data_IF_822344522912
#
_entry.id   IF_822344522912
#
_cell.length_a   1.000
_cell.length_b   1.000
_cell.length_c   1.000
_cell.angle_alpha   90.00
_cell.angle_beta   90.00
_cell.angle_gamma   90.00
#
_symmetry.space_group_name_H-M   'P 1'
#
loop_
_entity.id
_entity.type
_entity.pdbx_description
1 polymer ?
#
# COMPACT_ATOMS: atom_id res chain seq x y z
N UNK A 1 9.22 -7.23 16.07
CA UNK A 1 8.87 -5.94 15.77
C UNK A 1 7.85 -5.79 14.82
N UNK A 2 6.70 -4.25 14.89
CA UNK A 2 5.94 -3.93 13.86
C UNK A 2 6.13 -3.85 12.43
N UNK A 3 7.00 -4.12 12.07
CA UNK A 3 7.29 -4.47 10.66
C UNK A 3 7.29 -5.52 9.91
N UNK A 4 6.49 -5.91 9.41
CA UNK A 4 5.42 -6.84 9.01
C UNK A 4 5.66 -7.02 7.37
N UNK A 5 5.29 -8.37 6.62
CA UNK A 5 4.95 -8.64 5.15
C UNK A 5 3.50 -7.95 4.93
N UNK A 6 2.85 -7.63 3.81
CA UNK A 6 1.62 -7.78 3.41
C UNK A 6 0.67 -8.47 3.39
N UNK A 7 1.91 -9.92 3.45
CA UNK A 7 0.96 -11.36 3.84
C UNK A 7 0.48 -11.09 5.29
N UNK A 8 1.49 -10.55 6.33
CA UNK A 8 1.17 -11.19 7.97
C UNK A 8 0.14 -9.44 8.30
N UNK A 9 0.18 -8.59 7.48
CA UNK A 9 -0.69 -7.65 8.00
C UNK A 9 -1.83 -7.53 7.67
N UNK A 10 -2.26 -8.32 6.51
CA UNK A 10 -3.17 -8.75 5.63
C UNK A 10 -4.27 -10.07 6.46
N UNK A 11 -3.43 -10.57 7.19
CA UNK A 11 -3.92 -12.16 7.13
C UNK A 11 -5.41 -12.27 7.79
N UNK A 12 -5.84 -11.12 8.50
CA UNK A 12 -7.07 -11.31 9.13
C UNK A 12 -8.11 -10.81 8.48
N UNK A 13 -7.52 -9.86 7.59
CA UNK A 13 -8.51 -9.09 6.18
C UNK A 13 -8.66 -9.91 5.36
N UNK A 14 -7.96 -10.92 4.61
CA UNK A 14 -7.79 -11.79 4.22
C UNK A 14 -9.06 -13.02 4.16
N UNK A 15 -8.73 -13.50 5.44
CA UNK A 15 -9.52 -14.30 6.24
C UNK A 15 -11.04 -13.94 6.14
N UNK A 16 -11.11 -12.68 6.47
CA UNK A 16 -12.54 -12.06 6.57
C UNK A 16 -13.26 -11.89 5.22
N UNK A 17 -12.47 -11.73 4.16
CA UNK A 17 -12.78 -11.91 2.89
C UNK A 17 -13.25 -13.10 2.15
N UNK A 18 -12.48 -14.17 2.48
CA UNK A 18 -12.24 -15.33 2.06
C UNK A 18 -13.07 -16.39 2.65
N UNK A 19 -13.89 -15.84 3.72
CA UNK A 19 -14.95 -17.12 4.72
C UNK A 19 -16.22 -16.16 5.03
N UNK A 20 -17.37 -16.83 5.13
CA UNK A 20 -18.87 -16.66 5.33
C UNK A 20 -18.84 -14.99 6.37
N UNK A 21 -17.89 -14.91 6.68
CA UNK A 21 -17.56 -13.26 7.63
C UNK A 21 -18.94 -12.67 7.05
N UNK A 22 -19.55 -11.74 7.90
CA UNK A 22 -20.41 -11.06 7.70
C UNK A 22 -19.62 -9.39 7.16
N UNK A 23 -20.53 -9.32 5.97
CA UNK A 23 -19.67 -7.91 5.21
C UNK A 23 -18.99 -6.93 6.02
N UNK A 24 -19.88 -6.40 6.92
CA UNK A 24 -19.58 -5.48 8.03
C UNK A 24 -18.06 -5.51 9.15
N UNK A 25 -17.71 -6.92 9.01
CA UNK A 25 -16.56 -7.08 9.70
C UNK A 25 -15.58 -7.03 9.29
N UNK A 26 -15.68 -7.09 7.86
CA UNK A 26 -14.81 -7.21 6.57
C UNK A 26 -13.64 -5.32 6.75
N UNK A 27 -12.49 -5.69 6.49
CA UNK A 27 -12.05 -4.07 6.49
C UNK A 27 -10.72 -4.37 5.75
N UNK A 28 -10.45 -3.05 5.11
CA UNK A 28 -9.08 -3.13 4.32
C UNK A 28 -8.16 -2.35 5.19
N UNK A 29 -6.69 -2.58 4.74
CA UNK A 29 -5.69 -2.19 5.74
C UNK A 29 -5.05 -0.87 4.27
N UNK A 30 -4.93 0.44 4.87
CA UNK A 30 -4.81 1.41 4.02
C UNK A 30 -3.28 1.42 3.56
N UNK A 31 -2.65 1.71 2.15
CA UNK A 31 -1.79 2.27 1.97
C UNK A 31 -1.51 3.21 1.16
N UNK A 32 -0.17 4.03 1.72
CA UNK A 32 -0.50 5.24 1.75
C UNK A 32 1.03 5.89 1.41
N UNK A 33 1.09 6.44 -0.02
CA UNK A 33 2.56 7.00 -0.42
C UNK A 33 2.82 8.13 0.13
N UNK A 34 4.07 8.26 0.63
CA UNK A 34 4.96 8.85 1.69
C UNK A 34 6.31 9.59 0.44
N UNK A 35 6.86 10.97 0.60
CA UNK A 35 8.09 11.47 0.11
C UNK A 35 9.41 11.82 0.78
N UNK A 36 9.03 11.86 2.12
CA UNK A 36 10.21 12.22 3.37
C UNK A 36 10.20 11.52 4.69
N UNK A 37 10.97 11.04 4.83
CA UNK A 37 10.70 10.63 6.65
C UNK A 37 9.95 11.26 7.51
N UNK A 38 9.44 12.60 7.51
CA UNK A 38 8.69 13.37 8.40
C UNK A 38 7.04 12.60 8.20
N UNK A 39 6.63 12.18 6.87
CA UNK A 39 5.58 11.89 6.18
C UNK A 39 5.02 10.54 6.47
N UNK A 40 6.37 9.50 6.83
CA UNK A 40 6.60 8.18 7.15
C UNK A 40 6.19 8.23 8.48
N UNK A 41 6.30 9.39 9.33
CA UNK A 41 6.10 9.37 10.30
C UNK A 41 4.42 9.46 11.00
N UNK A 42 3.97 10.16 9.78
CA UNK A 42 3.02 11.28 10.21
C UNK A 42 1.83 10.16 10.21
N UNK A 43 2.31 9.08 9.11
CA UNK A 43 1.15 7.79 8.75
C UNK A 43 1.17 7.00 9.37
N UNK A 44 2.38 6.45 10.43
CA UNK A 44 2.19 5.68 11.41
C UNK A 44 1.28 6.17 12.70
N UNK A 45 1.41 7.95 13.11
CA UNK A 45 1.21 8.64 14.22
C UNK A 45 -0.69 8.70 13.91
N UNK A 46 -1.35 8.59 12.83
CA UNK A 46 -2.42 8.39 11.95
C UNK A 46 -3.14 7.14 12.59
N UNK A 47 -2.42 5.78 11.97
CA UNK A 47 -2.99 4.99 12.57
C UNK A 47 -2.57 4.27 14.08
N UNK A 48 -1.73 5.08 14.78
CA UNK A 48 -1.59 5.00 16.10
C UNK A 48 -2.63 4.59 16.70
N UNK A 49 -3.28 6.19 16.54
CA UNK A 49 -4.76 7.35 16.54
C UNK A 49 -5.98 5.98 16.91
N UNK A 50 -6.05 5.67 15.43
CA UNK A 50 -6.88 4.55 15.22
C UNK A 50 -6.72 2.99 15.32
N UNK A 51 -5.35 2.78 16.48
CA UNK A 51 -5.14 1.36 16.62
C UNK A 51 -5.12 0.48 15.43
N UNK A 52 -4.80 0.89 14.11
CA UNK A 52 -5.00 0.44 13.01
C UNK A 52 -3.52 0.45 12.50
N UNK A 53 -3.70 -1.26 11.52
CA UNK A 53 -2.58 -1.33 10.32
C UNK A 53 -2.22 -0.79 9.72
N UNK A 54 -0.81 -0.62 9.04
CA UNK A 54 -1.10 0.71 8.00
C UNK A 54 -0.21 0.20 7.18
N UNK A 55 -0.05 0.34 5.49
CA UNK A 55 1.16 0.18 4.52
C UNK A 55 1.87 1.88 3.98
N UNK A 56 3.07 1.42 4.68
CA UNK A 56 4.04 2.89 3.83
C UNK A 56 4.48 2.50 2.86
N UNK A 57 4.03 3.44 1.53
CA UNK A 57 4.52 3.15 0.00
C UNK A 57 5.41 4.08 -0.05
N UNK A 58 6.47 3.63 -0.81
CA UNK A 58 7.27 4.74 -1.51
C UNK A 58 7.69 4.27 -3.32
N UNK A 59 7.42 4.80 -3.88
CA UNK A 59 7.74 4.92 -5.14
C UNK A 59 9.40 4.99 -5.53
N UNK A 60 9.56 4.60 -6.71
CA UNK A 60 11.37 4.97 -6.82
C UNK A 60 11.72 6.66 -6.72
N UNK A 61 10.47 7.49 -7.53
CA UNK A 61 10.62 8.83 -7.23
C UNK A 61 11.17 9.15 -5.92
N UNK A 62 10.27 8.83 -4.62
CA UNK A 62 10.43 9.01 -3.61
C UNK A 62 11.52 8.33 -2.89
N UNK A 63 12.10 7.39 -3.22
CA UNK A 63 13.32 7.03 -2.63
C UNK A 63 14.53 7.33 -3.12
N UNK A 64 14.42 7.93 -4.39
CA UNK A 64 15.33 8.93 -5.21
C UNK A 64 15.39 10.18 -4.48
N UNK A 65 14.74 10.90 -3.99
CA UNK A 65 14.32 11.99 -3.18
C UNK A 65 14.83 11.92 -1.58
N UNK A 66 14.35 11.05 -1.01
CA UNK A 66 15.12 10.72 0.69
C UNK A 66 16.53 10.32 0.57
N UNK A 67 16.86 9.54 -0.99
CA UNK A 67 18.58 9.37 -1.06
C UNK A 67 18.85 8.18 -1.43
N UNK A 68 18.38 6.74 -0.50
CA UNK A 68 18.25 5.52 -1.43
C UNK A 68 17.39 4.52 -0.64
N UNK A 69 17.72 3.05 -1.26
CA UNK A 69 16.48 2.13 -0.45
C UNK A 69 17.04 1.49 0.74
N UNK A 70 17.90 1.68 1.31
CA UNK A 70 18.80 1.41 2.64
C UNK A 70 18.07 2.67 3.54
N UNK A 71 18.11 4.04 3.32
CA UNK A 71 18.09 4.91 3.79
C UNK A 71 16.01 4.76 4.15
N UNK A 72 15.76 4.35 3.66
CA UNK A 72 14.16 4.16 3.61
C UNK A 72 13.62 3.35 4.53
N UNK A 73 14.74 1.82 4.37
CA UNK A 73 14.62 0.96 5.21
C UNK A 73 15.15 1.07 6.65
N UNK A 74 16.17 1.67 6.78
CA UNK A 74 16.45 1.93 7.98
C UNK A 74 15.57 3.14 8.61
N UNK A 75 15.15 3.72 8.20
CA UNK A 75 14.01 5.12 8.62
C UNK A 75 13.01 4.24 9.20
N UNK A 76 12.65 3.09 8.36
CA UNK A 76 11.94 2.25 8.63
C UNK A 76 11.71 1.59 10.11
N UNK A 77 12.55 0.86 10.06
CA UNK A 77 13.10 0.42 11.63
C UNK A 77 13.30 1.34 12.27
N UNK A 78 13.92 2.52 12.19
CA UNK A 78 13.80 3.25 13.88
C UNK A 78 12.58 3.71 13.99
N UNK A 79 11.30 3.90 13.32
CA UNK A 79 10.13 4.19 13.20
C UNK A 79 9.40 2.77 13.97
N UNK A 80 9.53 2.29 13.49
CA UNK A 80 9.31 0.75 14.31
C UNK A 80 9.60 0.51 15.82
N UNK A 81 10.65 0.67 15.70
CA UNK A 81 11.47 0.80 17.45
C UNK A 81 10.32 2.14 18.50
N UNK A 82 10.35 3.18 17.52
CA UNK A 82 9.55 4.11 18.23
C UNK A 82 7.98 3.99 18.42
N UNK A 83 7.15 3.13 17.42
CA UNK A 83 5.91 2.92 17.58
C UNK A 83 5.66 1.22 17.65
N UNK A 84 6.28 0.72 18.75
CA UNK A 84 6.07 -0.61 18.61
C UNK A 84 4.74 -1.17 18.78
N UNK A 85 3.84 -0.59 18.93
CA UNK A 85 2.52 -0.98 19.06
C UNK A 85 1.99 -1.18 17.83
N UNK A 86 2.15 -0.28 16.80
CA UNK A 86 1.76 -0.05 15.35
C UNK A 86 2.14 -1.09 14.58
N UNK A 87 1.68 -1.75 13.88
CA UNK A 87 2.09 -2.83 12.82
C UNK A 87 1.83 -2.33 11.36
N UNK A 88 3.00 -2.24 10.99
CA UNK A 88 3.23 -1.44 9.31
C UNK A 88 3.69 -2.13 8.46
N UNK A 89 4.04 -2.01 7.06
CA UNK A 89 4.63 -2.71 6.36
C UNK A 89 5.29 -1.47 5.21
N UNK A 90 6.37 -2.02 5.07
CA UNK A 90 7.43 -0.94 4.26
C UNK A 90 6.90 -1.70 2.57
N UNK A 91 6.13 -0.80 1.89
CA UNK A 91 6.08 -1.50 0.01
C UNK A 91 6.99 -0.26 -0.44
N UNK A 92 7.57 -1.11 -1.64
CA UNK A 92 8.28 -0.65 -2.80
C UNK A 92 6.98 -0.87 -4.23
N UNK A 93 6.15 0.29 -4.33
CA UNK A 93 5.44 0.54 -4.98
C UNK A 93 5.51 1.08 -6.49
N UNK A 94 5.01 0.32 -7.30
CA UNK A 94 5.00 0.23 -9.04
C UNK A 94 5.98 0.18 -9.22
N UNK A 95 7.13 -0.97 -9.29
CA UNK A 95 8.19 -1.00 -9.46
C UNK A 95 8.37 -1.69 -10.82
N UNK A 96 8.91 -1.08 -12.22
CA UNK A 96 9.04 -1.81 -13.84
C UNK A 96 10.45 -2.49 -13.80
N UNK A 97 11.47 -1.98 -12.68
CA UNK A 97 12.64 -2.48 -13.35
C UNK A 97 13.12 -3.55 -12.32
N UNK A 98 13.43 -4.76 -12.43
CA UNK A 98 13.14 -6.30 -11.70
C UNK A 98 14.14 -5.99 -10.60
N UNK A 99 15.85 -5.45 -11.34
CA UNK A 99 16.75 -5.30 -10.66
C UNK A 99 16.93 -4.32 -9.52
N UNK A 100 16.12 -3.52 -9.64
CA UNK A 100 15.67 -2.44 -8.44
C UNK A 100 14.74 -2.73 -7.44
N UNK A 101 13.83 -3.74 -7.99
CA UNK A 101 12.81 -4.39 -6.75
C UNK A 101 13.58 -5.38 -6.18
N UNK A 102 14.76 -5.87 -6.62
CA UNK A 102 15.63 -7.28 -5.97
C UNK A 102 16.28 -6.47 -4.85
N UNK A 103 17.22 -4.90 -5.33
CA UNK A 103 17.54 -4.22 -4.69
C UNK A 103 16.33 -3.83 -3.33
N UNK A 104 15.66 -3.71 -3.49
CA UNK A 104 14.58 -2.96 -2.17
C UNK A 104 14.54 -4.45 -1.22
N UNK A 105 14.18 -5.32 -2.03
CA UNK A 105 13.82 -6.57 -0.97
C UNK A 105 15.25 -6.90 -0.27
N UNK A 106 16.38 -6.84 -0.55
CA UNK A 106 17.69 -6.89 -0.08
C UNK A 106 18.05 -6.00 0.94
N UNK A 107 18.04 -4.52 0.42
CA UNK A 107 17.61 -3.50 1.36
C UNK A 107 16.34 -3.31 2.97
N UNK A 108 15.41 -3.96 2.55
CA UNK A 108 14.99 -4.48 3.62
C UNK A 108 13.58 -4.08 3.39
N UNK A 109 13.07 -3.65 2.38
CA UNK A 109 11.26 -3.62 2.45
C UNK A 109 10.74 -5.23 2.20
N UNK A 110 9.94 -4.72 3.20
CA UNK A 110 8.90 -6.13 3.48
C UNK A 110 7.81 -6.41 2.49
N UNK A 111 7.68 -5.52 1.83
CA UNK A 111 6.88 -5.75 0.53
C UNK A 111 7.19 -5.14 -1.20
N UNK A 112 6.96 -5.97 -1.66
CA UNK A 112 7.65 -5.30 -3.81
C UNK A 112 6.34 -5.27 -4.09
N UNK A 113 5.97 -4.47 -5.02
CA UNK A 113 5.27 -4.73 -6.06
C UNK A 113 6.05 -4.67 -7.38
N UNK A 114 5.66 -5.63 -8.50
CA UNK A 114 6.22 -5.73 -9.87
C UNK A 114 4.80 -5.77 -10.44
N UNK A 115 5.37 -4.54 -11.20
CA UNK A 115 4.34 -3.40 -12.26
C UNK A 115 4.74 -3.79 -13.27
N UNK A 116 4.22 -4.97 -14.17
CA UNK A 116 4.43 -5.70 -15.60
C UNK A 116 2.75 -5.71 -16.41
N UNK A 117 1.86 -4.81 -15.80
CA UNK A 117 0.73 -4.61 -16.29
C UNK A 117 0.12 -4.78 -18.08
N UNK A 118 1.36 -3.66 -18.17
CA UNK A 118 1.32 -3.31 -19.90
C UNK A 118 2.17 -4.31 -20.46
N UNK A 119 2.41 -5.54 -19.93
CA UNK A 119 3.25 -6.50 -20.82
C UNK A 119 1.97 -7.20 -21.58
N UNK A 120 2.57 -8.20 -22.27
CA UNK A 120 1.38 -9.52 -22.48
C UNK A 120 1.31 -10.44 -20.96
N UNK A 121 0.17 -11.52 -21.05
CA UNK A 121 -0.20 -12.39 -20.18
C UNK A 121 0.83 -12.85 -19.76
N UNK A 122 1.83 -13.74 -20.66
CA UNK A 122 3.06 -14.64 -20.07
C UNK A 122 4.30 -14.22 -19.70
N UNK A 123 4.18 -12.76 -20.38
CA UNK A 123 5.54 -11.61 -20.12
C UNK A 123 5.28 -11.19 -18.28
N UNK A 124 4.23 -10.99 -18.03
CA UNK A 124 3.65 -10.30 -16.68
C UNK A 124 3.87 -11.64 -15.57
N UNK A 125 3.16 -12.80 -16.06
CA UNK A 125 3.45 -14.16 -15.30
C UNK A 125 5.35 -14.63 -14.63
N UNK A 126 5.67 -14.20 -15.72
CA UNK A 126 6.98 -14.73 -16.07
C UNK A 126 8.38 -13.47 -15.14
N UNK A 127 7.87 -12.36 -15.03
CA UNK A 127 8.31 -11.17 -14.29
C UNK A 127 8.08 -11.45 -13.04
N UNK A 128 6.61 -11.64 -13.02
CA UNK A 128 6.29 -11.89 -11.28
C UNK A 128 6.57 -12.79 -10.70
N UNK A 129 6.47 -13.92 -11.31
CA UNK A 129 6.95 -15.44 -10.64
C UNK A 129 8.64 -15.39 -10.71
N UNK A 130 9.74 -14.29 -11.22
CA UNK A 130 10.78 -14.51 -11.02
C UNK A 130 10.66 -13.59 -9.90
N UNK A 131 10.41 -12.61 -9.13
CA UNK A 131 10.27 -11.53 -8.55
C UNK A 131 9.57 -12.09 -7.10
N UNK A 132 8.99 -13.15 -7.24
CA UNK A 132 8.08 -13.70 -6.32
C UNK A 132 8.83 -14.85 -6.06
N UNK A 133 9.55 -15.42 -6.42
CA UNK A 133 10.69 -16.50 -6.32
C UNK A 133 11.50 -15.91 -5.49
N UNK A 134 12.43 -14.93 -6.25
CA UNK A 134 13.62 -14.21 -5.77
C UNK A 134 13.09 -13.64 -3.78
N UNK A 135 11.75 -12.89 -3.82
CA UNK A 135 12.05 -12.39 -2.40
C UNK A 135 11.16 -13.26 -1.31
N UNK A 136 10.69 -14.39 -1.79
CA UNK A 136 9.92 -15.06 -0.98
C UNK A 136 11.74 -15.74 -0.44
N UNK A 137 12.20 -16.10 -0.73
CA UNK A 137 13.64 -16.59 -0.50
C UNK A 137 14.26 -15.29 0.38
N UNK A 138 13.69 -14.40 1.07
CA UNK A 138 14.75 -13.37 1.14
C UNK A 138 14.52 -12.95 2.51
N UNK A 139 14.87 -13.06 3.70
CA UNK A 139 14.19 -12.91 5.07
C UNK A 139 14.94 -11.22 5.44
N UNK A 140 14.15 -10.43 4.88
CA UNK A 140 14.87 -9.12 6.02
C UNK A 140 14.44 -8.88 7.26
N UNK A 141 15.25 -8.35 7.93
CA UNK A 141 15.02 -8.31 9.63
C UNK A 141 14.96 -9.39 10.25
N UNK A 142 15.36 -10.90 9.92
CA UNK A 142 14.50 -12.24 10.54
C UNK A 142 13.10 -12.57 10.30
N UNK A 143 12.30 -11.65 9.43
CA UNK A 143 10.99 -11.74 8.75
C UNK A 143 11.26 -12.73 7.81
N UNK A 144 10.33 -13.87 7.84
CA UNK A 144 10.27 -14.47 7.11
C UNK A 144 9.84 -14.34 5.16
N UNK A 145 10.70 -14.16 4.60
CA UNK A 145 10.58 -13.48 3.05
C UNK A 145 9.77 -12.19 2.99
N UNK A 146 9.72 -11.29 1.94
CA UNK A 146 9.59 -10.36 1.26
C UNK A 146 8.05 -10.86 0.85
N UNK A 147 6.97 -10.67 1.01
CA UNK A 147 6.09 -10.15 0.32
C UNK A 147 5.89 -9.63 -1.16
N UNK A 148 5.41 -10.13 -2.23
CA UNK A 148 5.11 -9.70 -3.33
C UNK A 148 3.64 -9.25 -4.10
N UNK A 149 3.66 -8.28 -4.68
CA UNK A 149 2.02 -7.54 -5.29
C UNK A 149 2.50 -7.67 -6.39
N UNK A 150 1.60 -7.85 -7.19
CA UNK A 150 1.70 -7.90 -9.16
C UNK A 150 -0.01 -7.17 -9.32
N UNK A 151 0.24 -6.74 -10.79
CA UNK A 151 -1.27 -6.45 -11.15
C UNK A 151 -1.39 -7.24 -12.30
N UNK A 152 -2.85 -7.07 -12.60
CA UNK A 152 -3.80 -7.85 -13.77
C UNK A 152 -4.66 -6.65 -13.87
N UNK A 153 -4.52 -6.85 -15.56
CA UNK A 153 -5.64 -5.64 -16.20
C UNK A 153 -4.40 -4.63 -16.02
N UNK A 154 -5.50 -3.28 -16.90
CA UNK A 154 -4.48 -2.11 -16.75
C UNK A 154 -5.09 -1.10 -16.72
N UNK A 155 -4.56 -0.06 -15.24
CA UNK A 155 -5.47 1.33 -14.61
C UNK A 155 -4.74 2.42 -15.45
N UNK A 156 -6.08 3.04 -16.29
CA UNK A 156 -5.60 4.45 -16.64
C UNK A 156 -5.10 5.20 -15.91
N UNK A 157 -4.18 6.68 -16.43
CA UNK A 157 -3.88 7.90 -15.58
C UNK A 157 -2.26 7.44 -15.66
N UNK A 158 -1.97 8.55 -14.66
CA UNK A 158 -0.26 9.06 -14.29
C UNK A 158 0.31 8.72 -12.67
N UNK A 159 0.98 7.40 -12.89
CA UNK A 159 1.66 7.44 -11.84
C UNK A 159 3.16 7.85 -12.10
N UNK A 160 4.23 8.40 -11.47
CA UNK A 160 5.32 8.59 -11.43
C UNK A 160 6.04 8.03 -12.82
N UNK A 161 6.56 6.76 -12.88
CA UNK A 161 6.92 6.15 -14.35
C UNK A 161 6.04 5.41 -15.21
N UNK A 162 4.56 5.10 -14.72
CA UNK A 162 3.71 4.62 -15.71
C UNK A 162 2.34 5.29 -16.22
N UNK A 163 2.26 5.54 -16.99
CA UNK A 163 1.40 6.45 -17.87
C UNK A 163 0.43 5.34 -18.82
N UNK A 164 -0.81 5.52 -18.33
CA UNK A 164 -1.75 4.69 -19.23
C UNK A 164 -3.01 5.63 -19.70
N UNK A 165 -2.76 5.87 -21.00
CA UNK A 165 -4.19 6.54 -21.60
C UNK A 165 -5.51 6.26 -21.02
N UNK A 166 -6.45 6.95 -21.14
CA UNK A 166 -8.20 6.06 -20.57
C UNK A 166 -8.57 5.20 -22.00
N UNK A 167 -7.69 5.51 -22.93
CA UNK A 167 -8.18 4.38 -24.09
C UNK A 167 -7.51 2.76 -24.05
N UNK A 168 -6.40 3.25 -22.93
CA UNK A 168 -5.60 2.16 -22.93
C UNK A 168 -5.70 1.37 -21.44
N UNK A 169 -6.71 1.39 -21.12
CA UNK A 169 -7.02 1.16 -19.84
C UNK A 169 -7.85 -0.63 -20.29
N UNK A 170 -7.55 -1.57 -19.22
CA UNK A 170 -7.77 -2.71 -19.45
C UNK A 170 -8.84 -3.12 -18.04
N UNK A 171 -9.77 -3.69 -17.96
CA UNK A 171 -10.01 -4.10 -17.01
C UNK A 171 -9.84 -5.64 -16.41
N UNK A 172 -9.47 -6.50 -15.35
CA UNK A 172 -9.04 -7.39 -15.14
C UNK A 172 -10.24 -8.41 -15.70
N UNK A 173 -9.68 -9.57 -16.32
CA UNK A 173 -10.67 -10.52 -16.71
C UNK A 173 -10.79 -11.81 -15.70
N UNK A 174 -11.62 -11.64 -15.08
CA UNK A 174 -11.74 -12.71 -14.10
C UNK A 174 -11.39 -14.12 -14.23
N UNK A 175 -11.65 -14.99 -15.49
CA UNK A 175 -11.01 -16.56 -16.18
C UNK A 175 -9.42 -15.84 -16.29
N UNK A 176 -8.46 -14.94 -15.90
CA UNK A 176 -7.33 -15.55 -15.97
C UNK A 176 -6.54 -15.22 -14.44
N UNK A 177 -7.57 -14.63 -13.81
CA UNK A 177 -7.00 -14.75 -11.81
C UNK A 177 -6.38 -15.38 -11.73
N UNK A 178 -7.12 -16.37 -11.34
CA UNK A 178 -6.93 -17.70 -10.75
C UNK A 178 -5.47 -18.34 -11.39
N UNK A 179 -5.41 -18.72 -12.69
CA UNK A 179 -4.18 -19.24 -13.65
C UNK A 179 -2.72 -18.03 -12.70
N UNK A 180 -3.29 -17.03 -13.01
CA UNK A 180 -2.43 -15.90 -12.86
C UNK A 180 -1.31 -16.06 -11.45
N UNK A 181 -2.58 -15.98 -10.37
CA UNK A 181 -2.18 -16.08 -9.11
C UNK A 181 -0.87 -17.50 -8.49
N UNK A 182 -1.86 -18.50 -9.82
CA UNK A 182 -1.23 -20.24 -8.86
C UNK A 182 -0.21 -20.23 -9.78
N UNK A 183 0.22 -19.19 -10.85
CA UNK A 183 1.70 -19.81 -11.69
C UNK A 183 2.57 -18.85 -11.43
N UNK A 184 2.19 -17.19 -10.84
CA UNK A 184 3.33 -16.52 -10.46
C UNK A 184 3.33 -16.77 -8.54
N UNK A 185 2.67 -17.20 -7.76
CA UNK A 185 2.75 -16.97 -6.04
C UNK A 185 3.09 -15.90 -5.68
N UNK A 186 1.94 -14.55 -6.41
CA UNK A 186 2.43 -13.43 -5.60
C UNK A 186 1.35 -13.62 -4.06
N UNK A 187 1.34 -12.75 -3.30
CA UNK A 187 0.88 -12.28 -2.01
C UNK A 187 -0.84 -11.61 -2.31
N UNK A 188 -0.55 -10.69 -3.19
CA UNK A 188 -1.39 -9.53 -3.47
C UNK A 188 -1.84 -8.96 -5.03
N UNK A 189 -2.63 -9.28 -5.06
CA UNK A 189 -3.13 -8.90 -6.56
C UNK A 189 -4.16 -7.36 -6.92
N UNK A 190 -2.90 -6.60 -7.50
CA UNK A 190 -3.73 -5.09 -7.69
C UNK A 190 -5.03 -5.75 -9.16
N UNK A 191 -5.99 -5.02 -8.85
CA UNK A 191 -6.68 -5.14 -10.01
C UNK A 191 -7.90 -3.73 -10.57
N UNK A 192 -8.02 -4.08 -11.86
CA UNK A 192 -8.35 -3.07 -12.64
C UNK A 192 -9.98 -3.31 -12.53
N UNK A 193 -10.76 -2.28 -11.90
CA UNK A 193 -11.95 -2.74 -12.00
C UNK A 193 -12.93 -1.19 -12.09
N UNK A 194 -12.11 -0.11 -12.74
CA UNK A 194 -13.01 0.71 -12.86
C UNK A 194 -12.22 2.31 -12.42
N UNK A 195 -11.17 2.40 -11.21
CA UNK A 195 -10.62 3.38 -11.07
C UNK A 195 -9.35 3.74 -11.91
N UNK A 196 -8.60 4.82 -11.22
CA UNK A 196 -7.34 5.22 -12.47
C UNK A 196 -6.45 5.92 -11.00
N UNK A 197 -5.16 6.42 -11.55
CA UNK A 197 -4.18 7.10 -10.68
C UNK A 197 -4.58 8.59 -11.30
N UNK A 198 -4.06 9.25 -9.93
CA UNK A 198 -4.30 10.96 -9.86
C UNK A 198 -5.57 11.20 -9.38
N UNK A 199 -6.11 12.12 -9.57
CA UNK A 199 -7.32 13.40 -9.60
C UNK A 199 -8.25 12.77 -10.66
N UNK A 200 -9.76 12.52 -10.13
CA UNK A 200 -10.39 12.17 -11.54
C UNK A 200 -11.02 13.52 -12.00
N UNK A 201 -11.51 13.65 -12.89
CA UNK A 201 -12.76 14.84 -13.45
C UNK A 201 -13.70 14.24 -13.08
N UNK A 202 -14.01 13.20 -12.93
CA UNK A 202 -15.53 13.07 -12.67
C UNK A 202 -15.51 11.78 -11.63
N UNK A 203 -16.50 11.66 -10.82
CA UNK A 203 -16.22 10.12 -10.01
C UNK A 203 -15.96 9.03 -11.08
N UNK A 204 -15.32 7.79 -10.23
CA UNK A 204 -15.04 7.03 -11.28
C UNK A 204 -15.95 5.67 -10.79
N UNK A 205 -16.35 4.89 -12.45
CA UNK A 205 -17.14 4.19 -12.31
C UNK A 205 -16.72 2.71 -11.64
N UNK A 206 -16.84 2.74 -10.84
CA UNK A 206 -16.50 1.01 -10.12
C UNK A 206 -17.12 -0.32 -10.44
N UNK A 207 -16.80 -1.28 -11.31
CA UNK A 207 -17.79 -2.21 -11.95
C UNK A 207 -17.46 -3.20 -10.39
N UNK A 208 -18.48 -3.41 -9.91
CA UNK A 208 -18.84 -4.11 -8.48
C UNK A 208 -18.86 -5.57 -8.56
N UNK A 209 -19.73 -5.72 -9.77
CA UNK A 209 -20.17 -7.32 -10.49
C UNK A 209 -18.92 -7.86 -10.69
N UNK A 210 -17.80 -7.36 -11.40
CA UNK A 210 -16.44 -7.66 -11.81
C UNK A 210 -15.63 -7.72 -10.39
N UNK A 211 -15.42 -7.06 -9.62
CA UNK A 211 -14.58 -7.21 -8.30
C UNK A 211 -15.53 -8.70 -7.86
N UNK A 212 -16.42 -8.63 -7.94
CA UNK A 212 -17.20 -9.92 -7.45
C UNK A 212 -16.95 -11.16 -7.57
N UNK A 213 -16.96 -11.06 -9.48
CA UNK A 213 -16.49 -12.19 -9.86
C UNK A 213 -14.55 -12.65 -10.11
N UNK A 214 -14.03 -11.49 -10.00
CA UNK A 214 -13.08 -11.70 -9.52
C UNK A 214 -12.40 -12.27 -8.05
N UNK A 215 -12.99 -12.21 -6.97
CA UNK A 215 -12.83 -12.17 -5.48
C UNK A 215 -13.29 -13.98 -5.42
N UNK A 216 -14.03 -14.55 -6.68
CA UNK A 216 -14.27 -16.17 -6.35
C UNK A 216 -13.46 -16.59 -6.98
N UNK A 217 -12.22 -16.13 -8.21
CA UNK A 217 -11.33 -16.54 -8.27
C UNK A 217 -10.15 -16.62 -7.57
N UNK A 218 -10.09 -16.64 -6.61
CA UNK A 218 -8.75 -16.54 -5.46
C UNK A 218 -8.71 -16.08 -4.30
N UNK A 219 -8.46 -16.77 -2.92
CA UNK A 219 -8.30 -16.43 -1.95
C UNK A 219 -6.76 -15.34 -1.55
N UNK A 220 -5.67 -15.14 -2.02
CA UNK A 220 -5.12 -13.88 -1.88
C UNK A 220 -5.89 -12.53 -1.70
N UNK A 221 -5.21 -11.84 -0.73
CA UNK A 221 -5.26 -10.27 -1.44
C UNK A 221 -5.76 -9.64 -1.88
N UNK A 222 -6.36 -9.16 -2.39
CA UNK A 222 -7.00 -7.92 -3.47
C UNK A 222 -6.57 -6.39 -3.21
N UNK A 223 -6.01 -5.99 -4.19
CA UNK A 223 -5.79 -4.57 -3.86
C UNK A 223 -6.28 -3.36 -4.78
N UNK A 224 -6.94 -2.39 -4.63
CA UNK A 224 -7.54 -1.46 -5.02
C UNK A 224 -6.64 -0.06 -5.08
N UNK A 225 -5.84 -0.11 -6.20
CA UNK A 225 -5.48 1.43 -6.70
C UNK A 225 -6.18 2.49 -7.23
N UNK A 226 -5.47 3.72 -7.44
CA UNK A 226 -6.42 5.09 -7.75
C UNK A 226 -8.01 5.37 -6.70
N UNK A 227 -7.39 5.07 -5.20
CA UNK A 227 -7.95 5.42 -4.19
C UNK A 227 -8.30 6.41 -3.90
N UNK A 228 -7.47 7.91 -4.39
CA UNK A 228 -7.86 9.36 -4.76
C UNK A 228 -8.81 10.17 -5.59
N UNK A 229 -9.92 10.04 -4.29
CA UNK A 229 -11.87 10.87 -5.34
C UNK A 229 -12.31 9.70 -5.59
N UNK A 230 -12.24 8.68 -5.20
CA UNK A 230 -13.36 7.80 -5.01
C UNK A 230 -14.09 7.74 -3.94
N UNK A 231 -15.67 7.91 -4.49
CA UNK A 231 -16.51 8.48 -3.15
C UNK A 231 -16.38 7.34 -1.76
N UNK A 232 -16.76 7.64 -0.65
CA UNK A 232 -16.72 6.77 0.26
C UNK A 232 -17.33 5.71 0.43
N UNK A 233 -18.63 5.74 -0.06
CA UNK A 233 -19.78 4.84 -0.13
C UNK A 233 -19.22 3.47 -1.41
N UNK A 234 -18.74 3.61 -2.37
CA UNK A 234 -17.73 3.17 -3.25
C UNK A 234 -16.97 2.16 -2.50
N UNK A 235 -16.20 3.00 -1.08
CA UNK A 235 -14.88 2.44 -0.64
C UNK A 235 -15.24 1.43 0.22
N UNK A 236 -16.09 1.92 1.08
CA UNK A 236 -17.21 0.80 1.94
C UNK A 236 -17.90 -0.34 1.60
N UNK A 237 -18.67 0.00 -0.26
CA UNK A 237 -18.44 -1.55 -0.58
C UNK A 237 -17.39 -2.34 -1.24
N UNK A 238 -16.26 -1.41 -1.58
CA UNK A 238 -15.21 -2.34 -1.83
C UNK A 238 -14.92 -3.32 -0.80
N UNK A 239 -14.44 -2.85 0.57
CA UNK A 239 -13.95 -3.18 1.48
C UNK A 239 -15.23 -4.54 1.90
N UNK A 240 -16.56 -4.43 1.62
CA UNK A 240 -17.68 -5.22 1.92
C UNK A 240 -17.30 -6.27 0.83
N UNK A 241 -17.23 -5.83 -0.07
CA UNK A 241 -16.89 -6.78 -1.14
C UNK A 241 -15.38 -7.69 -1.00
N UNK A 242 -14.76 -7.27 0.00
CA UNK A 242 -13.19 -8.48 0.46
C UNK A 242 -12.59 -7.98 -0.39
N UNK A 243 -12.18 -6.34 -0.40
CA UNK A 243 -11.06 -5.77 -1.03
C UNK A 243 -10.02 -5.48 0.30
N UNK A 244 -8.72 -5.88 0.58
CA UNK A 244 -7.84 -6.01 1.64
C UNK A 244 -7.12 -5.03 1.80
N UNK A 245 -6.42 -4.81 0.58
CA UNK A 245 -5.84 -2.98 0.59
C UNK A 245 -6.75 -1.74 -0.26
N UNK A 246 -6.06 -0.82 -0.21
CA UNK A 246 -6.19 0.42 -0.71
C UNK A 246 -5.33 1.35 -0.86
N UNK A 247 -5.12 1.66 -2.42
CA UNK A 247 -3.67 2.37 -2.02
C UNK A 247 -4.47 4.21 -2.15
N UNK A 248 -3.73 5.16 -1.57
CA UNK A 248 -4.34 6.61 -1.55
C UNK A 248 -2.71 7.31 -1.71
N UNK A 249 -2.58 7.61 -2.82
CA UNK A 249 -1.13 8.36 -3.20
C UNK A 249 -1.83 9.42 -3.43
N UNK A 250 -1.85 10.30 -4.36
CA UNK A 250 -1.97 11.76 -4.71
C UNK A 250 -2.95 12.74 -3.67
N UNK A 251 -4.17 12.10 -3.18
CA UNK A 251 -4.19 12.76 -2.18
C UNK A 251 -4.32 13.12 -1.21
N UNK A 252 -2.94 12.20 -0.45
CA UNK A 252 -2.14 12.53 0.34
C UNK A 252 -1.24 13.90 0.21
N UNK A 253 -0.63 13.95 -0.83
CA UNK A 253 0.18 14.70 -1.74
C UNK A 253 -0.31 16.36 -1.06
N UNK A 254 -1.71 16.02 -1.89
CA UNK A 254 -2.32 17.21 -2.01
C UNK A 254 -2.62 17.86 -0.29
N UNK A 255 -3.08 17.25 0.39
CA UNK A 255 -3.36 17.20 1.99
C UNK A 255 -2.14 17.94 2.81
N UNK A 256 -1.36 17.03 2.53
CA UNK A 256 0.42 17.85 3.16
C UNK A 256 0.70 19.21 2.48
N UNK A 257 0.46 19.10 1.53
CA UNK A 257 0.80 20.72 0.62
C UNK A 257 0.21 21.39 1.00
N UNK A 258 -1.14 21.24 1.32
CA UNK A 258 -2.18 22.38 0.90
C UNK A 258 -2.18 23.15 2.91
N UNK A 259 -1.87 22.03 3.68
CA UNK A 259 -1.40 22.09 5.16
C UNK A 259 -0.20 22.98 5.09
N UNK A 260 0.92 22.89 4.66
CA UNK A 260 2.18 23.60 4.18
C UNK A 260 1.98 25.41 3.63
N UNK A 261 1.29 25.46 2.39
CA UNK A 261 0.90 26.30 1.79
C UNK A 261 -0.21 27.71 3.17
N UNK A 262 -1.10 26.89 3.64
CA UNK A 262 -1.81 27.55 5.09
C UNK A 262 -1.25 27.81 6.09
N UNK A 263 0.01 26.70 6.69
CA UNK A 263 0.88 27.48 7.66
C UNK A 263 2.45 28.86 6.94
N UNK A 264 2.87 28.62 5.73
CA UNK A 264 3.40 29.62 4.89
C UNK A 264 2.53 31.29 5.06
N UNK A 265 1.32 30.94 4.46
CA UNK A 265 0.62 32.64 4.73
C UNK A 265 0.32 33.01 6.22
N UNK A 266 0.43 32.38 6.87
CA UNK A 266 -0.31 32.67 8.67
C UNK A 266 1.30 32.78 9.18
N UNK A 267 2.16 32.62 8.66
CA UNK A 267 3.21 32.46 10.31
C UNK A 267 4.07 33.68 9.26
N UNK A 268 5.12 34.25 10.05
CA UNK A 268 5.59 35.72 9.75
C UNK A 268 6.70 35.23 8.78
N UNK A 269 7.08 36.27 8.06
CA UNK A 269 7.85 36.08 6.78
C UNK A 269 9.92 35.75 7.32
N UNK A 270 9.20 36.17 8.78
CA UNK A 270 11.05 36.00 9.62
C UNK A 270 11.17 34.68 10.21
N UNK A 271 9.96 33.78 10.03
CA UNK A 271 9.75 32.50 10.52
C UNK A 271 10.51 31.62 9.64
N UNK A 272 11.58 30.96 9.92
CA UNK A 272 12.74 30.42 8.84
C UNK A 272 13.04 29.08 9.83
N UNK A 273 12.18 28.50 10.18
CA UNK A 273 12.09 27.00 11.55
C UNK A 273 11.56 26.26 10.49
N UNK A 274 12.06 25.36 9.47
CA UNK A 274 11.32 24.18 8.81
C UNK A 274 10.39 23.44 9.47
N UNK A 275 10.42 22.98 11.11
CA UNK A 275 9.70 22.54 11.55
C UNK A 275 8.21 23.13 11.63
N UNK A 276 8.60 24.38 11.63
CA UNK A 276 7.17 25.19 11.44
C UNK A 276 6.53 24.87 10.53
N UNK A 277 7.19 25.31 9.58
CA UNK A 277 6.51 25.43 8.47
C UNK A 277 6.18 24.27 7.28
N UNK A 278 6.85 23.17 7.80
CA UNK A 278 6.43 21.86 7.03
C UNK A 278 5.55 20.82 8.04
N UNK A 279 5.85 21.32 9.55
CA UNK A 279 5.31 20.40 10.98
C UNK A 279 3.72 19.73 10.25
N UNK A 280 2.65 21.26 10.40
CA UNK A 280 1.61 20.81 9.90
C UNK A 280 1.39 20.37 8.85
N UNK A 281 2.12 19.83 7.74
CA UNK A 281 1.55 18.90 6.68
C UNK A 281 1.93 17.88 7.32
N UNK A 282 2.90 16.77 8.54
CA UNK A 282 2.74 16.48 8.99
C UNK A 282 1.38 15.76 10.16
N UNK A 283 1.25 16.44 10.40
CA UNK A 283 -0.16 16.71 10.92
C UNK A 283 -1.51 16.42 10.43
N UNK A 284 -1.49 17.02 9.29
CA UNK A 284 -2.23 17.39 8.23
C UNK A 284 -2.93 15.16 7.77
N UNK A 285 -1.52 14.98 7.29
CA UNK A 285 -1.50 13.37 7.29
C UNK A 285 -1.62 13.03 8.36
N UNK A 286 -1.57 12.66 9.74
CA UNK A 286 -2.17 11.95 10.56
C UNK A 286 -3.22 11.79 10.92
N UNK A 287 -3.65 13.19 10.57
CA UNK A 287 -5.47 13.22 10.36
C UNK A 287 -6.29 12.80 9.03
N UNK A 288 -5.93 12.52 7.84
CA UNK A 288 -5.46 11.71 7.18
C UNK A 288 -5.95 10.87 7.26
N UNK A 289 -4.94 9.89 7.20
CA UNK A 289 -4.66 8.19 7.85
C UNK A 289 -6.01 8.11 9.13
N UNK A 290 -6.32 8.62 10.09
CA UNK A 290 -6.91 8.51 10.90
C UNK A 290 -8.43 8.71 10.28
N UNK A 291 -8.89 8.96 9.42
CA UNK A 291 -10.24 9.41 8.66
C UNK A 291 -10.42 7.80 7.85
N UNK A 292 -8.96 7.64 7.35
CA UNK A 292 -9.58 6.41 6.32
C UNK A 292 -8.97 5.27 6.95
N UNK A 293 -8.37 5.09 8.36
CA UNK A 293 -8.80 4.27 8.93
C UNK A 293 -10.23 3.51 9.36
N UNK A 294 -10.70 4.71 9.54
CA UNK A 294 -12.43 4.43 10.15
C UNK A 294 -13.54 4.54 8.66
N UNK A 295 -13.02 4.86 7.50
CA UNK A 295 -13.56 4.73 6.33
C UNK A 295 -13.40 3.02 5.84
N UNK A 296 -11.92 2.54 5.60
CA UNK A 296 -11.65 1.23 5.24
C UNK A 296 -12.00 0.22 7.07
N UNK A 297 -12.82 0.72 7.83
CA UNK A 297 -12.99 -0.43 8.79
C UNK A 297 -11.67 -1.07 9.27
N UNK A 298 -10.85 -0.57 9.31
CA UNK A 298 -9.47 -0.64 10.00
C UNK A 298 -9.16 -0.40 11.29
N UNK A 299 -10.02 0.54 12.01
CA UNK A 299 -9.72 1.27 12.95
C UNK A 299 -9.78 -0.20 14.54
N UNK A 300 -9.17 -0.14 14.89
CA UNK A 300 -9.40 -1.23 16.35
C UNK A 300 -8.66 -2.47 15.67
N UNK A 301 -8.38 -2.44 14.73
CA UNK A 301 -7.74 -3.76 13.67
C UNK A 301 -5.99 -4.33 14.04
N UNK A 302 -5.36 -3.39 14.53
CA UNK A 302 -4.25 -3.76 15.09
C UNK A 302 -3.50 -5.24 15.42
N UNK A 303 -4.45 -4.98 16.91
CA UNK A 303 -4.74 -6.57 17.92
C UNK A 303 -4.81 -7.47 16.93
N UNK A 304 -5.53 -7.66 15.68
CA UNK A 304 -5.82 -8.72 15.27
C UNK A 304 -4.47 -9.26 14.07
N UNK A 305 -3.78 -7.92 13.86
CA UNK A 305 -2.38 -8.55 13.27
C UNK A 305 -1.28 -9.21 14.23
N UNK A 306 -0.90 -10.64 14.11
CA UNK A 306 -0.11 -10.97 14.79
C UNK A 306 1.31 -10.44 15.07
N UNK A 307 1.42 -9.54 15.25
CA UNK A 307 3.03 -9.09 15.64
C UNK A 307 3.62 -10.41 16.22
N UNK A 308 4.68 -10.74 15.18
CA UNK A 308 5.72 -11.60 15.65
C UNK A 308 6.21 -11.62 16.81
N UNK A 309 6.30 -12.17 18.25
CA UNK A 309 7.17 -11.98 19.03
C UNK A 309 8.47 -12.88 18.20
N UNK A 310 9.22 -11.58 17.82
CA UNK A 310 11.13 -12.13 18.00
C UNK A 310 11.39 -13.16 19.09
N UNK A 311 11.11 -14.21 18.77
CA UNK A 311 12.03 -15.10 19.86
C UNK A 311 13.44 -14.78 20.04
N UNK A 312 13.41 -13.89 21.46
CA UNK A 312 14.83 -14.27 21.79
C UNK A 312 14.82 -15.28 22.38
N UNK A 313 15.02 -16.10 21.80
CA UNK A 313 16.12 -17.65 22.45
C UNK A 313 17.65 -16.86 22.20
N UNK A 314 18.25 -16.30 23.19
CA UNK A 314 19.38 -16.04 23.54
C UNK A 314 20.29 -17.30 23.01
N UNK A 315 21.26 -16.50 21.97
CA UNK A 315 22.67 -17.44 21.89
C UNK A 315 23.65 -16.49 22.45
N UNK A 316 23.61 -17.78 24.16
CA UNK A 316 25.08 -17.57 24.74
C UNK A 316 26.19 -17.96 23.97
#
# INVERSE_FOLDING_TARGET
MPLLTIKQIMTDSVRLATTDADPKDRYAVGAFNFSTIPEMVGLVEGAREKNAPVILMASIGAVKYIGSLELVAEAAKGIAKTYPEVPFCLHLDHATNMEQIKQAVVAGFTNVMIDASQEDFETNIAKSKEIADFAHNHSPYGIDGCSVEAELGMLAGHEENVHVEESGKAYTDPALVKEFVDRTGIDALAVAIGTAHGFYKAAPKIKFDLLEEIRKQTDIALVLHGGTGVPDEDFRKCVAMGMSKINVGTGLKKVYTDAVREAIKTLPETEYDPRKIVGPGRKAIAAEIASKSDLFNCSGKAPAVKIGRASCRERV
#
